data_IF_453050490848
#
_entry.id   IF_453050490848
#
_cell.length_a   1.000
_cell.length_b   1.000
_cell.length_c   1.000
_cell.angle_alpha   90.00
_cell.angle_beta   90.00
_cell.angle_gamma   90.00
#
_symmetry.space_group_name_H-M   'P 1'
#
loop_
_entity.id
_entity.type
_entity.pdbx_description
1 polymer ?
#
# COMPACT_ATOMS: atom_id res chain seq x y z
N UNK A 1 21.75 -23.22 2.19
CA UNK A 1 20.69 -22.40 2.11
C UNK A 1 20.25 -22.52 0.81
N UNK A 2 19.29 -22.88 0.35
CA UNK A 2 18.38 -23.35 -0.21
C UNK A 2 17.18 -22.12 -1.25
N UNK A 3 17.42 -21.53 -2.75
CA UNK A 3 16.21 -21.15 -2.59
C UNK A 3 14.81 -21.97 -2.92
N UNK A 4 13.53 -21.40 -2.29
CA UNK A 4 12.75 -22.03 -2.58
C UNK A 4 11.62 -21.32 -3.54
N UNK A 5 10.53 -21.80 -4.25
CA UNK A 5 9.22 -21.00 -5.10
C UNK A 5 8.51 -19.87 -3.58
N UNK A 6 8.43 -18.70 -4.37
CA UNK A 6 7.67 -18.30 -3.67
C UNK A 6 6.11 -18.36 -3.46
N UNK A 7 5.41 -18.61 -1.98
CA UNK A 7 4.42 -18.90 -1.98
C UNK A 7 3.58 -17.77 -1.42
N UNK A 8 2.59 -17.25 -1.58
CA UNK A 8 1.72 -16.40 -0.82
C UNK A 8 1.17 -17.25 0.46
N UNK A 9 1.68 -16.70 1.63
CA UNK A 9 1.83 -16.79 2.68
C UNK A 9 0.51 -16.20 3.21
N UNK A 10 -0.64 -16.70 4.33
CA UNK A 10 -1.50 -15.80 5.14
C UNK A 10 -0.44 -15.00 5.94
N UNK A 11 -0.88 -13.41 5.76
CA UNK A 11 -0.17 -12.68 6.07
C UNK A 11 -0.87 -11.84 7.32
N UNK A 12 -0.56 -11.09 8.32
CA UNK A 12 -0.64 -10.12 9.18
C UNK A 12 -0.99 -8.47 8.64
N UNK A 13 -1.95 -7.82 8.42
CA UNK A 13 -2.17 -6.60 8.40
C UNK A 13 -0.75 -5.84 9.14
N UNK A 14 -0.68 -5.17 8.12
CA UNK A 14 0.22 -3.96 8.47
C UNK A 14 -0.07 -2.05 8.00
N UNK A 15 -1.17 -1.66 8.36
CA UNK A 15 -1.51 -0.16 8.07
C UNK A 15 -1.18 0.61 8.71
N UNK A 16 -0.52 1.54 8.41
CA UNK A 16 -0.57 3.29 8.93
C UNK A 16 -1.27 3.65 8.11
N UNK A 17 -2.09 4.95 9.43
CA UNK A 17 -3.01 5.84 8.66
C UNK A 17 -2.24 7.08 9.28
N UNK A 18 -2.05 8.14 8.23
CA UNK A 18 -1.50 9.55 8.28
C UNK A 18 -2.46 10.54 7.82
N UNK A 19 -2.69 11.40 8.65
CA UNK A 19 -3.31 12.95 8.98
C UNK A 19 -2.83 13.52 10.21
N UNK A 20 -3.30 15.08 9.69
CA UNK A 20 -3.35 15.95 10.69
C UNK A 20 -4.29 16.00 11.87
N UNK A 21 -4.10 16.77 12.90
CA UNK A 21 -5.33 16.12 13.75
C UNK A 21 -6.30 16.71 13.74
N UNK A 22 -7.45 15.96 14.06
CA UNK A 22 -9.06 15.77 13.58
C UNK A 22 -9.27 15.73 12.33
N UNK A 23 -8.54 14.89 11.56
CA UNK A 23 -8.65 14.00 10.19
C UNK A 23 -9.65 12.49 10.64
N UNK A 24 -9.85 12.30 11.43
CA UNK A 24 -10.66 11.31 12.03
C UNK A 24 -9.50 9.72 11.69
N UNK A 25 -8.63 9.75 12.04
CA UNK A 25 -7.05 8.85 12.60
C UNK A 25 -7.84 7.55 13.41
N UNK A 26 -8.28 7.63 14.42
CA UNK A 26 -8.75 7.05 15.80
C UNK A 26 -9.94 6.30 15.05
N UNK A 27 -11.23 6.64 14.65
CA UNK A 27 -12.43 6.40 13.84
C UNK A 27 -11.76 5.62 12.44
N UNK A 28 -11.11 6.28 11.91
CA UNK A 28 -10.91 5.28 10.68
C UNK A 28 -10.05 3.79 10.75
N UNK A 29 -9.23 3.90 12.00
CA UNK A 29 -8.45 2.79 12.42
C UNK A 29 -9.49 1.79 12.74
N UNK A 30 -10.30 2.25 14.35
CA UNK A 30 -11.28 0.99 14.76
C UNK A 30 -12.54 0.80 13.40
N UNK A 31 -12.88 1.49 12.36
CA UNK A 31 -13.58 0.71 11.39
C UNK A 31 -12.90 -0.22 10.76
N UNK A 32 -11.75 -0.09 10.43
CA UNK A 32 -10.99 -0.82 9.80
C UNK A 32 -10.55 -2.03 10.42
N UNK A 33 -10.21 -1.71 11.33
CA UNK A 33 -9.75 -3.43 12.87
C UNK A 33 -11.06 -4.02 12.55
N UNK A 34 -12.17 -3.07 13.30
CA UNK A 34 -13.76 -4.46 13.17
C UNK A 34 -13.69 -5.05 11.83
N UNK A 35 -13.65 -4.07 10.61
CA UNK A 35 -13.80 -4.75 9.17
C UNK A 35 -12.78 -5.86 8.80
N UNK A 36 -11.68 -6.24 9.67
CA UNK A 36 -10.27 -7.04 9.74
C UNK A 36 -10.43 -8.22 10.89
N UNK A 37 -11.16 -7.75 11.61
CA UNK A 37 -10.86 -8.85 12.79
C UNK A 37 -12.60 -9.66 13.12
N UNK A 38 -13.44 -8.74 12.59
CA UNK A 38 -15.08 -9.20 12.63
C UNK A 38 -15.81 -9.06 13.75
N UNK A 39 -16.94 -9.53 13.57
CA UNK A 39 -18.00 -9.43 15.29
C UNK A 39 -17.30 -10.15 16.41
N UNK A 40 -16.54 -11.12 16.22
CA UNK A 40 -16.17 -11.82 17.54
C UNK A 40 -14.39 -11.71 17.43
N UNK A 41 -14.01 -10.34 16.90
CA UNK A 41 -12.43 -10.23 17.16
C UNK A 41 -11.86 -8.98 17.93
N UNK A 42 -11.12 -9.80 18.85
CA UNK A 42 -10.36 -9.26 19.58
C UNK A 42 -9.86 -7.75 19.48
N UNK A 43 -10.04 -6.50 19.73
CA UNK A 43 -9.47 -5.39 19.67
C UNK A 43 -9.18 -4.82 20.74
N UNK A 44 -7.57 -4.60 20.31
CA UNK A 44 -6.71 -3.58 21.83
C UNK A 44 -6.23 -2.54 20.99
N UNK A 45 -6.85 -0.84 21.74
CA UNK A 45 -5.73 -0.03 21.27
C UNK A 45 -5.05 0.52 22.72
N UNK A 46 -3.29 1.04 21.60
CA UNK A 46 -2.90 1.67 22.84
C UNK A 46 -3.11 3.33 22.25
N UNK A 47 -4.04 4.31 23.52
CA UNK A 47 -4.06 5.47 23.35
C UNK A 47 -3.11 6.68 23.93
N UNK A 48 -2.53 7.09 23.06
CA UNK A 48 -1.55 8.33 23.78
C UNK A 48 -2.03 9.56 23.67
N UNK A 49 -3.43 9.75 23.17
CA UNK A 49 -4.26 11.02 22.55
C UNK A 49 -5.19 11.29 24.03
N UNK A 50 -4.99 11.13 25.07
CA UNK A 50 -5.73 11.20 26.32
C UNK A 50 -7.15 10.48 26.57
N UNK A 51 -7.68 9.42 25.98
CA UNK A 51 -8.52 8.83 26.09
C UNK A 51 -9.34 9.26 25.13
N UNK A 52 -8.86 9.98 23.89
CA UNK A 52 -9.70 9.85 22.59
C UNK A 52 -10.18 8.92 21.76
N UNK A 53 -9.63 7.32 22.40
CA UNK A 53 -9.63 6.44 21.36
C UNK A 53 -11.50 6.20 22.24
N UNK A 54 -11.38 5.63 23.52
CA UNK A 54 -12.72 5.72 24.31
C UNK A 54 -13.99 6.58 23.74
N UNK A 55 -13.53 7.63 22.78
CA UNK A 55 -14.72 8.77 22.99
C UNK A 55 -15.58 7.38 21.47
N UNK A 56 -14.82 7.01 20.64
CA UNK A 56 -15.60 6.03 19.50
C UNK A 56 -16.30 4.85 20.54
N UNK A 57 -16.31 4.27 21.34
CA UNK A 57 -17.20 3.11 21.93
C UNK A 57 -18.07 2.53 21.74
N UNK A 58 -18.80 3.38 20.46
CA UNK A 58 -20.15 2.97 20.13
C UNK A 58 -20.10 2.28 18.92
N UNK A 59 -18.70 2.46 18.28
CA UNK A 59 -18.56 1.48 17.28
C UNK A 59 -18.17 0.11 16.96
N UNK A 60 -17.78 -0.34 18.26
CA UNK A 60 -17.24 -1.89 18.27
C UNK A 60 -16.95 -2.06 20.05
N UNK A 61 -16.66 -3.38 20.16
CA UNK A 61 -15.89 -3.76 21.66
C UNK A 61 -14.79 -3.42 20.70
N UNK A 62 -13.81 -2.96 22.36
CA UNK A 62 -12.61 -3.11 22.23
C UNK A 62 -12.08 -3.02 23.32
N UNK A 63 -10.65 -3.15 24.10
CA UNK A 63 -10.12 -2.55 24.88
C UNK A 63 -8.65 -1.37 25.13
N UNK A 64 -8.73 -0.50 26.18
CA UNK A 64 -8.00 0.52 25.67
C UNK A 64 -6.83 0.34 26.74
N UNK A 65 -5.64 0.47 26.42
CA UNK A 65 -4.44 0.95 27.27
C UNK A 65 -4.29 2.24 26.89
N UNK A 66 -4.75 3.17 27.81
CA UNK A 66 -3.95 4.52 28.16
C UNK A 66 -2.65 4.83 27.91
N UNK A 67 -1.59 5.09 27.61
CA UNK A 67 -0.13 5.53 27.53
C UNK A 67 -0.22 6.95 28.15
N UNK A 68 0.38 7.48 29.06
CA UNK A 68 0.93 8.95 29.09
C UNK A 68 2.17 9.20 29.13
N UNK A 69 2.26 10.55 28.87
CA UNK A 69 4.45 10.75 29.12
C UNK A 69 4.79 10.37 30.24
N UNK A 70 6.18 10.15 30.10
CA UNK A 70 7.00 9.80 29.19
C UNK A 70 6.83 8.78 27.74
N UNK A 71 6.46 9.12 26.85
CA UNK A 71 6.18 7.95 25.47
C UNK A 71 7.41 7.12 24.93
N UNK A 72 8.12 6.39 25.96
CA UNK A 72 9.13 6.08 25.39
C UNK A 72 8.86 4.78 24.78
N UNK A 73 9.89 4.10 24.03
CA UNK A 73 9.61 3.33 22.84
C UNK A 73 9.47 1.70 23.93
N UNK A 74 10.45 1.56 25.19
CA UNK A 74 9.95 0.88 25.98
C UNK A 74 8.67 0.23 26.39
N UNK A 75 7.70 1.58 26.72
CA UNK A 75 6.60 1.44 27.13
C UNK A 75 5.11 1.09 25.84
N UNK A 76 5.24 1.23 24.71
CA UNK A 76 5.00 0.88 23.60
C UNK A 76 5.14 -0.38 23.27
N UNK A 77 6.53 -1.59 23.68
CA UNK A 77 7.00 -2.91 23.50
C UNK A 77 6.55 -3.50 24.63
N UNK A 78 6.28 -2.88 25.87
CA UNK A 78 5.37 -4.09 26.68
C UNK A 78 3.58 -3.62 26.65
N UNK A 79 3.20 -2.49 25.99
CA UNK A 79 2.30 -2.59 25.79
C UNK A 79 1.91 -3.56 24.07
N UNK A 80 2.37 -3.77 23.46
CA UNK A 80 2.46 -4.64 22.09
C UNK A 80 2.52 -5.92 22.88
N UNK A 81 3.40 -6.68 23.87
CA UNK A 81 3.72 -8.13 24.08
C UNK A 81 2.63 -7.96 25.35
N UNK A 82 1.98 -6.76 25.90
CA UNK A 82 0.78 -6.89 26.16
C UNK A 82 -0.56 -8.14 25.80
N UNK A 83 -0.29 -6.91 24.47
CA UNK A 83 -1.48 -7.36 23.47
C UNK A 83 -1.50 -8.82 22.70
N UNK A 84 -0.26 -9.47 22.61
CA UNK A 84 -0.15 -10.51 22.26
C UNK A 84 -0.07 -11.75 23.23
N UNK A 85 0.30 -11.49 24.88
CA UNK A 85 -0.01 -12.54 25.48
C UNK A 85 -1.25 -12.83 25.80
N UNK A 86 -2.22 -11.64 25.63
CA UNK A 86 -3.40 -11.28 26.12
C UNK A 86 -4.39 -11.93 25.31
N UNK A 87 -4.08 -12.24 23.49
CA UNK A 87 -4.41 -13.10 22.67
C UNK A 87 -5.32 -12.34 21.98
N UNK A 88 -5.18 -10.85 21.67
CA UNK A 88 -5.41 -9.59 20.61
C UNK A 88 -5.85 -9.91 18.89
N UNK A 89 -6.70 -10.26 17.87
CA UNK A 89 -6.64 -10.45 17.00
C UNK A 89 -5.51 -9.28 16.47
N UNK A 90 -6.10 -7.89 16.77
CA UNK A 90 -5.71 -6.52 16.15
C UNK A 90 -5.26 -5.37 17.14
N UNK A 91 -3.99 -4.88 17.32
CA UNK A 91 -3.35 -3.86 17.88
C UNK A 91 -3.35 -1.93 16.98
N UNK A 92 -4.59 -1.44 17.38
CA UNK A 92 -4.40 0.02 17.44
C UNK A 92 -3.26 0.36 18.44
N UNK A 93 -2.37 1.58 17.41
CA UNK A 93 -1.26 2.01 18.37
C UNK A 93 -1.64 3.83 18.02
N UNK A 94 -2.40 4.30 18.69
CA UNK A 94 -2.88 5.75 18.47
C UNK A 94 -2.13 6.83 19.80
N UNK A 95 -1.29 7.44 19.29
CA UNK A 95 -0.39 7.49 17.86
C UNK A 95 0.92 6.96 18.08
N UNK A 96 1.89 6.78 16.64
CA UNK A 96 3.41 6.16 17.09
C UNK A 96 4.21 7.67 16.86
N UNK A 97 3.51 8.60 16.51
CA UNK A 97 4.51 10.10 16.91
C UNK A 97 4.65 10.66 17.69
N UNK A 98 4.21 9.75 18.95
CA UNK A 98 4.24 10.51 20.81
C UNK A 98 5.27 9.48 20.71
N UNK A 99 5.50 8.20 20.43
CA UNK A 99 6.88 7.63 20.53
C UNK A 99 8.08 7.96 19.92
N UNK A 100 7.76 9.00 18.64
CA UNK A 100 8.74 9.49 17.89
C UNK A 100 9.17 10.79 18.52
N UNK A 101 8.48 11.78 18.63
CA UNK A 101 8.28 13.23 19.07
C UNK A 101 7.67 13.61 20.04
N UNK A 102 6.65 13.04 20.65
CA UNK A 102 6.29 13.06 22.28
C UNK A 102 7.27 13.75 23.29
N UNK A 103 6.68 14.02 24.26
CA UNK A 103 7.53 13.79 25.48
C UNK A 103 8.55 12.49 26.22
N UNK A 104 9.61 12.39 25.79
CA UNK A 104 10.53 11.19 26.57
C UNK A 104 10.14 10.55 25.43
N UNK A 105 9.81 10.64 24.23
CA UNK A 105 10.27 9.82 22.76
C UNK A 105 11.52 9.90 22.13
N UNK A 106 11.76 9.36 21.26
CA UNK A 106 13.07 9.30 21.10
C UNK A 106 13.81 10.66 20.22
N UNK A 107 13.50 11.52 20.09
CA UNK A 107 13.77 13.13 19.40
C UNK A 107 14.27 13.47 21.05
N UNK A 108 13.66 13.25 22.12
CA UNK A 108 13.85 14.22 23.34
C UNK A 108 15.08 13.26 23.87
N UNK A 109 14.76 12.47 23.84
CA UNK A 109 16.32 11.19 24.46
C UNK A 109 17.12 11.69 23.94
N UNK A 110 17.40 12.00 22.19
CA UNK A 110 18.53 12.53 21.33
C UNK A 110 18.83 13.61 22.19
N UNK A 111 18.11 14.53 22.22
CA UNK A 111 18.04 15.94 22.82
C UNK A 111 18.87 15.48 24.01
N UNK A 112 18.81 15.19 24.74
CA UNK A 112 19.20 15.11 26.40
C UNK A 112 20.11 14.01 26.56
N UNK A 113 20.60 13.24 25.55
CA UNK A 113 21.88 12.98 25.66
C UNK A 113 22.78 13.68 24.73
N UNK A 114 22.24 14.73 23.96
CA UNK A 114 23.20 15.93 23.24
C UNK A 114 23.72 16.45 24.05
N UNK A 115 22.92 17.34 25.52
CA UNK A 115 23.40 18.01 26.44
C UNK A 115 24.76 17.41 26.80
N UNK A 116 25.21 16.02 27.20
CA UNK A 116 26.42 15.38 28.12
C UNK A 116 27.15 14.40 26.44
N UNK A 117 26.38 14.15 25.59
CA UNK A 117 27.18 13.89 24.15
C UNK A 117 27.33 14.09 23.18
N UNK A 118 28.17 13.99 22.18
CA UNK A 118 27.92 14.44 21.07
C UNK A 118 27.04 13.66 20.19
N UNK A 119 26.09 14.39 19.39
CA UNK A 119 25.06 14.06 18.53
C UNK A 119 24.71 13.04 17.78
N UNK A 120 26.07 12.27 17.22
CA UNK A 120 26.55 10.82 17.08
C UNK A 120 26.30 9.96 17.30
N UNK A 121 26.69 10.11 19.00
CA UNK A 121 26.37 8.88 20.38
C UNK A 121 25.09 9.09 20.51
N UNK A 122 24.34 10.35 20.50
CA UNK A 122 23.42 9.82 20.79
C UNK A 122 22.35 9.26 20.05
N UNK A 123 22.58 9.23 18.90
CA UNK A 123 21.74 8.64 17.64
C UNK A 123 22.07 7.40 17.69
N UNK A 124 23.38 6.83 18.00
CA UNK A 124 23.55 5.11 18.29
C UNK A 124 22.88 4.61 19.45
N UNK A 125 22.91 5.30 20.51
CA UNK A 125 21.94 4.56 21.62
C UNK A 125 20.41 4.92 21.64
N UNK A 126 19.82 5.91 20.64
CA UNK A 126 18.65 6.17 20.30
C UNK A 126 17.94 5.17 18.83
N UNK A 127 18.68 5.08 18.23
CA UNK A 127 18.49 4.10 16.45
C UNK A 127 17.43 2.85 16.87
N UNK A 128 18.79 1.95 17.97
CA UNK A 128 18.36 0.90 18.45
C UNK A 128 16.93 0.33 19.09
N UNK A 129 17.15 1.65 19.73
CA UNK A 129 15.53 1.82 20.83
C UNK A 129 13.71 2.07 19.53
N UNK A 130 13.99 2.82 18.90
CA UNK A 130 13.08 2.84 17.48
C UNK A 130 13.42 1.96 17.09
N UNK A 131 14.52 1.07 16.86
CA UNK A 131 14.43 0.25 15.47
C UNK A 131 13.83 -0.80 16.34
N UNK A 132 13.73 -1.59 17.32
CA UNK A 132 13.21 -2.59 18.84
C UNK A 132 11.52 -2.16 18.13
N UNK A 133 11.46 -1.02 18.29
CA UNK A 133 9.65 -0.83 18.21
C UNK A 133 9.32 -1.42 16.72
N UNK A 134 9.83 -0.91 15.76
CA UNK A 134 9.45 -0.93 14.32
C UNK A 134 9.51 -2.39 14.37
N UNK A 135 10.40 -3.31 14.96
CA UNK A 135 11.06 -4.56 14.62
C UNK A 135 9.37 -5.16 15.14
N UNK A 136 9.07 -5.03 16.37
CA UNK A 136 8.00 -5.75 17.34
C UNK A 136 7.04 -5.38 16.59
N UNK A 137 6.16 -4.51 16.14
CA UNK A 137 5.61 -3.98 15.26
C UNK A 137 5.15 -4.80 13.50
N UNK A 138 6.44 -5.16 13.16
CA UNK A 138 6.53 -5.94 12.07
C UNK A 138 6.01 -7.61 12.52
N UNK A 139 7.06 -7.70 13.10
CA UNK A 139 6.98 -9.50 13.75
C UNK A 139 6.19 -9.99 13.96
N UNK A 140 4.87 -8.93 14.76
CA UNK A 140 3.77 -9.57 15.77
C UNK A 140 2.98 -10.43 15.30
N UNK A 141 2.66 -11.73 15.60
CA UNK A 141 1.86 -12.53 15.69
C UNK A 141 0.26 -12.24 15.34
N UNK A 142 -0.09 -10.70 15.82
CA UNK A 142 -1.25 -10.33 16.01
C UNK A 142 -1.43 -8.90 14.25
N UNK A 143 -2.81 -8.60 14.09
CA UNK A 143 -2.78 -7.51 12.92
C UNK A 143 -2.26 -5.90 13.67
N UNK A 144 -1.99 -4.91 12.83
CA UNK A 144 -1.09 -3.61 13.81
C UNK A 144 -2.06 -2.56 12.72
N UNK A 145 -2.44 -1.35 13.22
CA UNK A 145 -2.71 -0.38 12.63
C UNK A 145 -1.78 0.75 13.58
N UNK A 146 -1.19 1.58 12.72
CA UNK A 146 -0.56 2.65 13.44
C UNK A 146 -0.59 3.92 12.72
N UNK A 147 -1.35 4.63 14.03
CA UNK A 147 -1.95 5.93 13.93
C UNK A 147 -0.37 6.89 13.41
N UNK A 148 -0.41 8.18 12.31
CA UNK A 148 0.79 9.30 12.91
C UNK A 148 0.17 10.48 12.53
N UNK A 149 0.70 11.57 13.27
CA UNK A 149 0.30 12.11 13.10
C UNK A 149 0.81 13.38 11.79
N UNK A 150 0.51 14.30 11.23
CA UNK A 150 1.38 14.60 9.58
C UNK A 150 1.40 16.00 9.80
N UNK A 151 2.33 16.83 8.97
CA UNK A 151 2.81 17.99 9.27
C UNK A 151 2.42 18.49 7.77
N UNK A 152 2.03 19.45 7.60
CA UNK A 152 2.57 20.29 5.89
C UNK A 152 3.98 19.99 5.24
N UNK A 153 3.99 18.88 4.35
CA UNK A 153 5.14 19.07 3.55
C UNK A 153 5.22 20.01 2.83
N UNK A 154 5.74 20.82 2.44
CA UNK A 154 6.26 21.94 1.34
C UNK A 154 7.04 21.38 0.60
N UNK A 155 7.59 21.67 -0.97
CA UNK A 155 9.02 21.47 -1.66
C UNK A 155 8.40 22.75 -2.24
N UNK A 156 10.01 23.32 -2.18
CA UNK A 156 10.17 24.72 -3.25
C UNK A 156 10.17 24.24 -4.49
N UNK A 157 9.37 24.95 -4.86
CA UNK A 157 8.92 25.00 -6.87
C UNK A 157 9.51 26.46 -7.11
N UNK A 158 10.14 26.61 -8.57
CA UNK A 158 10.49 27.28 -9.49
C UNK A 158 9.24 27.84 -9.51
N UNK A 159 8.85 28.87 -9.77
CA UNK A 159 7.63 29.96 -10.61
C UNK A 159 8.18 30.26 -11.76
N UNK A 160 6.67 30.58 -12.97
CA UNK A 160 7.36 30.80 -13.89
C UNK A 160 8.57 31.69 -13.93
N UNK A 161 8.50 32.43 -13.53
CA UNK A 161 9.73 33.84 -13.05
C UNK A 161 10.71 33.05 -12.57
N UNK A 162 11.19 32.02 -12.37
CA UNK A 162 12.26 31.25 -11.84
C UNK A 162 12.60 31.28 -9.84
N UNK A 163 11.52 32.06 -9.96
CA UNK A 163 11.43 32.32 -8.15
C UNK A 163 11.32 31.07 -7.30
N UNK A 164 11.78 30.47 -6.54
CA UNK A 164 11.95 29.48 -5.47
C UNK A 164 10.86 29.91 -4.36
N UNK A 165 9.35 29.21 -4.20
CA UNK A 165 8.32 29.27 -4.05
C UNK A 165 7.62 28.27 -3.07
N UNK A 166 7.42 27.91 -1.77
CA UNK A 166 6.98 26.58 -1.33
C UNK A 166 5.52 26.51 -1.75
N UNK A 167 5.92 25.59 -2.35
CA UNK A 167 4.45 24.55 -3.21
C UNK A 167 4.19 23.85 -1.90
N UNK A 168 2.78 23.65 -1.20
CA UNK A 168 2.37 22.43 -0.87
C UNK A 168 2.54 21.07 -1.52
N UNK A 169 3.20 20.28 -1.70
CA UNK A 169 3.19 18.87 -2.01
C UNK A 169 2.33 17.58 -1.94
N UNK A 170 2.07 17.74 0.10
CA UNK A 170 1.63 17.09 0.67
C UNK A 170 1.29 17.10 1.99
N UNK A 171 1.50 15.47 2.67
CA UNK A 171 1.38 15.40 4.00
C UNK A 171 2.39 14.48 4.67
N UNK A 172 3.70 14.90 5.43
CA UNK A 172 4.86 14.55 6.12
C UNK A 172 4.59 13.83 7.20
N UNK A 173 4.57 12.64 7.36
CA UNK A 173 4.15 11.91 9.18
C UNK A 173 5.24 12.83 9.94
N UNK A 174 5.02 12.47 10.98
CA UNK A 174 6.01 13.20 12.29
C UNK A 174 5.87 11.77 12.56
N UNK A 175 7.25 11.26 11.63
CA UNK A 175 8.10 10.55 12.50
C UNK A 175 9.73 10.29 11.70
N UNK A 176 10.74 8.97 12.00
CA UNK A 176 11.80 8.94 11.32
C UNK A 176 11.26 8.87 10.24
N UNK A 177 12.25 9.39 9.25
CA UNK A 177 12.08 9.29 7.15
C UNK A 177 12.24 7.49 7.27
N UNK A 178 11.38 7.30 6.31
CA UNK A 178 11.05 5.94 5.54
C UNK A 178 9.90 5.12 6.46
N UNK A 179 9.71 5.32 8.00
CA UNK A 179 8.78 4.87 8.33
C UNK A 179 7.66 4.08 7.65
N UNK A 180 7.12 4.54 6.70
CA UNK A 180 6.17 4.52 5.73
C UNK A 180 6.16 2.78 4.75
N UNK A 181 7.59 3.03 4.52
CA UNK A 181 8.06 1.64 4.04
C UNK A 181 8.04 0.53 4.18
N UNK A 182 7.83 0.64 6.08
CA UNK A 182 7.15 -0.38 6.74
C UNK A 182 6.03 -1.58 6.72
N UNK A 183 4.91 -0.29 6.79
CA UNK A 183 3.48 -0.56 6.63
C UNK A 183 3.29 -1.54 4.82
N UNK A 184 2.30 -2.49 5.20
CA UNK A 184 1.83 -3.12 4.02
C UNK A 184 0.89 -2.53 2.96
N UNK A 185 0.06 -1.22 4.00
CA UNK A 185 -0.83 -0.28 3.34
C UNK A 185 -0.63 1.11 4.48
N UNK A 186 -0.61 2.09 3.46
CA UNK A 186 -0.43 3.25 4.11
C UNK A 186 -1.71 4.09 3.39
N UNK A 187 -2.83 4.74 4.41
CA UNK A 187 -3.61 5.51 3.98
C UNK A 187 -3.43 6.99 4.28
N UNK A 188 -3.23 8.55 3.73
CA UNK A 188 -3.59 9.81 3.53
C UNK A 188 -4.48 9.85 4.11
N UNK A 189 -5.18 10.82 5.01
CA UNK A 189 -6.50 11.59 5.46
C UNK A 189 -6.74 12.83 5.21
N UNK A 190 -7.09 13.36 4.71
CA UNK A 190 -7.33 14.98 4.84
C UNK A 190 -8.76 14.95 6.25
N UNK A 191 -8.20 16.02 6.68
CA UNK A 191 -8.48 16.82 7.32
C UNK A 191 -9.95 17.37 7.33
N UNK A 192 -10.30 17.82 5.76
CA UNK A 192 -12.00 18.80 5.64
C UNK A 192 -12.81 17.60 5.86
N UNK A 193 -12.88 16.81 4.72
CA UNK A 193 -13.89 16.19 4.39
C UNK A 193 -13.63 14.66 4.95
N UNK A 194 -12.41 13.97 5.63
CA UNK A 194 -12.30 12.85 6.12
C UNK A 194 -12.02 11.64 5.46
N UNK A 195 -11.26 12.07 3.87
CA UNK A 195 -11.57 11.43 2.81
C UNK A 195 -9.71 10.42 3.06
N UNK A 196 -10.11 9.82 2.91
CA UNK A 196 -8.38 8.93 2.50
C UNK A 196 -8.03 8.48 0.98
N UNK A 197 -6.84 8.72 0.82
CA UNK A 197 -6.42 8.19 -0.12
C UNK A 197 -4.80 7.20 0.14
N UNK A 198 -4.73 6.14 -0.90
CA UNK A 198 -3.85 5.02 -0.60
C UNK A 198 -2.41 5.55 -1.03
N UNK A 199 -1.70 6.10 -0.16
CA UNK A 199 -0.56 6.58 -0.49
C UNK A 199 0.85 5.47 -0.34
N UNK A 200 0.19 4.28 -0.25
CA UNK A 200 1.11 2.62 -0.45
C UNK A 200 -0.24 1.29 -0.39
N UNK A 201 0.32 1.11 -1.60
CA UNK A 201 -0.58 0.04 -1.41
C UNK A 201 -0.12 -1.47 -2.02
N UNK A 202 0.41 -2.29 -1.36
CA UNK A 202 1.13 -3.91 -1.50
C UNK A 202 -0.12 -4.90 -1.75
N UNK A 203 -1.07 -4.75 -1.73
CA UNK A 203 -2.61 -5.41 -2.00
C UNK A 203 -3.30 -5.65 -3.54
N UNK A 204 -2.95 -4.11 -4.34
CA UNK A 204 -4.06 -3.65 -5.17
C UNK A 204 -5.36 -3.48 -5.35
N UNK A 205 -5.51 -3.53 -3.63
CA UNK A 205 -7.25 -3.28 -3.42
C UNK A 205 -7.34 -1.70 -3.67
N UNK A 206 -6.85 -1.11 -3.15
CA UNK A 206 -7.11 0.34 -3.07
C UNK A 206 -6.08 1.73 -4.34
N UNK A 207 -5.67 0.53 -5.37
CA UNK A 207 -5.45 1.72 -6.46
C UNK A 207 -6.34 2.59 -6.78
N UNK A 208 -5.72 3.86 -6.64
CA UNK A 208 -6.82 4.86 -6.95
C UNK A 208 -7.74 5.56 -5.70
N UNK A 209 -7.47 4.68 -4.59
CA UNK A 209 -8.61 4.88 -3.66
C UNK A 209 -8.66 6.08 -3.43
N UNK A 210 -9.89 7.13 -3.00
CA UNK A 210 -10.11 8.33 -2.40
C UNK A 210 -11.39 8.21 -1.73
N UNK A 211 -11.86 7.54 -1.44
CA UNK A 211 -12.82 7.61 -0.21
C UNK A 211 -12.89 7.58 1.31
N UNK A 212 -13.75 7.84 2.50
CA UNK A 212 -13.88 7.41 3.75
C UNK A 212 -13.94 6.18 4.03
N UNK A 213 -12.83 5.73 4.91
CA UNK A 213 -12.39 4.17 5.38
C UNK A 213 -13.92 4.07 6.40
N UNK A 214 -14.12 2.95 5.93
CA UNK A 214 -15.29 2.08 6.48
C UNK A 214 -15.43 1.14 6.86
N UNK A 215 -15.67 0.02 7.63
CA UNK A 215 -15.96 -1.29 8.22
C UNK A 215 -15.61 -2.51 6.98
N UNK A 216 -16.21 -2.44 5.71
CA UNK A 216 -16.49 -3.06 3.98
C UNK A 216 -15.15 -2.67 4.09
N UNK A 217 -14.13 -2.08 4.14
CA UNK A 217 -12.96 -2.24 3.21
C UNK A 217 -11.75 -2.81 4.22
N UNK A 218 -12.47 -2.81 5.56
CA UNK A 218 -11.50 -3.79 6.89
C UNK A 218 -11.65 -4.93 6.16
N UNK A 219 -13.38 -5.30 5.62
CA UNK A 219 -13.57 -6.51 5.30
C UNK A 219 -12.53 -7.08 3.87
N UNK A 220 -12.33 -6.29 2.77
CA UNK A 220 -11.64 -6.56 1.71
C UNK A 220 -10.26 -6.71 1.96
N UNK A 221 -9.21 -6.27 3.07
CA UNK A 221 -8.02 -6.53 3.45
C UNK A 221 -8.17 -7.99 4.63
N UNK A 222 -9.40 -8.37 5.10
CA UNK A 222 -9.27 -9.39 5.64
C UNK A 222 -9.65 -10.65 4.84
N UNK A 223 -10.11 -10.31 3.24
CA UNK A 223 -10.58 -11.46 2.69
C UNK A 223 -8.86 -11.49 1.50
N UNK A 224 -8.21 -10.67 1.22
CA UNK A 224 -7.07 -10.51 0.72
C UNK A 224 -6.10 -10.97 1.72
N UNK A 225 -5.91 -11.13 2.63
CA UNK A 225 -4.78 -11.93 3.82
C UNK A 225 -4.87 -13.10 3.76
N UNK A 226 -6.25 -13.54 4.17
CA UNK A 226 -6.66 -15.02 3.97
C UNK A 226 -6.46 -15.95 2.63
N UNK A 227 -5.99 -15.09 1.58
CA UNK A 227 -6.56 -16.02 0.07
C UNK A 227 -4.66 -16.75 0.06
N UNK A 228 -3.93 -16.62 1.33
CA UNK A 228 -2.38 -17.39 1.47
C UNK A 228 -2.50 -18.82 2.17
N UNK A 229 -1.65 -19.39 1.16
CA UNK A 229 -1.33 -20.57 2.24
C UNK A 229 -0.65 -20.92 3.56
N UNK A 230 -1.24 -20.99 4.44
CA UNK A 230 -1.32 -21.55 5.74
C UNK A 230 0.08 -21.18 6.26
N UNK A 231 0.59 -20.28 6.82
CA UNK A 231 2.27 -20.17 7.06
C UNK A 231 2.40 -21.41 8.27
N UNK A 232 3.61 -22.05 8.24
CA UNK A 232 3.86 -22.60 9.18
C UNK A 232 4.30 -22.29 10.68
N UNK A 233 3.45 -22.64 11.93
CA UNK A 233 3.75 -21.78 13.18
C UNK A 233 4.89 -21.95 13.46
N UNK A 234 5.32 -20.45 13.42
CA UNK A 234 7.03 -20.59 14.10
C UNK A 234 7.01 -21.05 15.41
N UNK A 235 7.36 -22.17 15.65
CA UNK A 235 8.10 -22.75 16.91
C UNK A 235 9.24 -22.02 17.15
N UNK A 236 9.03 -21.25 18.30
CA UNK A 236 10.63 -21.06 19.08
C UNK A 236 11.07 -22.16 19.52
N UNK A 237 12.56 -22.09 18.87
CA UNK A 237 13.43 -22.68 19.93
C UNK A 237 14.32 -23.92 19.08
N UNK A 238 15.48 -23.78 18.52
CA UNK A 238 16.65 -24.02 18.24
C UNK A 238 17.52 -23.70 18.52
N UNK A 239 18.35 -23.49 19.93
CA UNK A 239 19.30 -23.36 20.44
C UNK A 239 20.53 -24.56 19.88
N UNK A 240 21.36 -23.95 19.40
CA UNK A 240 22.19 -25.51 19.00
C UNK A 240 23.04 -25.53 20.48
N UNK A 241 22.10 -27.18 20.86
CA UNK A 241 23.07 -27.86 21.99
C UNK A 241 24.22 -28.31 21.29
N UNK A 242 25.11 -27.94 21.95
CA UNK A 242 26.50 -29.20 22.01
C UNK A 242 26.68 -30.07 22.06
N UNK A 243 26.51 -31.76 21.64
CA UNK A 243 27.20 -32.67 21.84
C UNK A 243 28.14 -33.17 20.88
N UNK A 244 29.44 -33.25 21.36
CA UNK A 244 30.62 -33.94 20.70
C UNK A 244 30.70 -35.27 21.02
N UNK A 245 30.71 -36.38 20.57
CA UNK A 245 31.45 -37.43 20.59
C UNK A 245 31.23 -38.23 18.61
N UNK A 246 33.05 -38.51 18.85
CA UNK A 246 32.84 -39.40 17.43
C UNK A 246 32.39 -40.84 17.61
N UNK A 247 32.65 -40.95 15.93
CA UNK A 247 33.17 -42.07 15.69
C UNK A 247 32.52 -42.40 14.27
N UNK A 248 33.49 -43.08 13.04
CA UNK A 248 33.24 -43.39 11.84
C UNK A 248 34.31 -44.45 11.95
N UNK A 249 34.12 -45.66 10.90
CA UNK A 249 33.01 -46.30 9.87
C UNK A 249 32.99 -47.85 9.79
N UNK A 250 32.06 -48.10 9.01
CA UNK A 250 32.40 -49.39 8.43
C UNK A 250 31.25 -49.72 7.22
N UNK A 251 31.41 -50.02 6.28
CA UNK A 251 31.37 -50.52 4.51
C UNK A 251 30.04 -51.52 4.11
N UNK A 252 29.45 -51.32 3.11
CA UNK A 252 28.70 -52.03 2.19
C UNK A 252 27.60 -51.71 1.42
N UNK A 253 28.57 -51.94 0.39
CA UNK A 253 27.85 -51.78 -1.36
C UNK A 253 27.13 -52.98 -1.61
N UNK A 254 25.19 -52.47 -2.22
CA UNK A 254 25.28 -52.60 -3.27
C UNK A 254 23.87 -52.64 -3.84
N UNK A 255 23.74 -51.70 -5.11
CA UNK A 255 22.55 -52.17 -6.05
C UNK A 255 21.50 -51.85 -5.81
N UNK A 256 20.92 -50.35 -6.60
CA UNK A 256 19.81 -50.36 -7.75
C UNK A 256 18.85 -50.86 -7.65
N UNK A 257 17.78 -49.94 -7.32
CA UNK A 257 16.45 -50.55 -7.88
C UNK A 257 15.48 -49.08 -8.08
N UNK A 258 15.72 -49.27 -9.76
CA UNK A 258 14.80 -47.55 -9.89
C UNK A 258 13.08 -47.99 -9.72
N UNK A 259 12.51 -47.42 -9.01
CA UNK A 259 11.17 -47.09 -9.09
C UNK A 259 10.59 -45.70 -8.89
N UNK A 260 10.33 -45.12 -9.73
CA UNK A 260 9.41 -43.89 -10.55
C UNK A 260 8.17 -43.76 -9.29
N UNK A 261 8.19 -42.69 -8.33
CA UNK A 261 6.92 -42.11 -8.01
C UNK A 261 5.95 -41.93 -8.56
N UNK A 262 4.65 -41.98 -9.01
CA UNK A 262 3.73 -41.77 -10.22
C UNK A 262 3.84 -40.85 -9.88
N UNK A 263 3.32 -39.97 -10.88
CA UNK A 263 2.49 -38.77 -11.38
C UNK A 263 1.39 -38.42 -11.05
N UNK A 264 0.48 -37.72 -10.01
CA UNK A 264 -0.35 -37.06 -9.30
C UNK A 264 -0.61 -36.00 -11.06
N UNK A 265 -0.97 -36.91 -11.83
CA UNK A 265 -1.78 -35.37 -13.01
C UNK A 265 -2.89 -34.61 -12.70
N UNK A 266 -2.24 -33.70 -12.35
CA UNK A 266 -3.33 -32.41 -11.93
C UNK A 266 -3.07 -31.49 -13.52
N UNK A 267 -3.34 -31.98 -14.14
CA UNK A 267 -3.72 -31.29 -15.79
C UNK A 267 -4.55 -30.47 -15.39
N UNK A 268 -4.34 -29.08 -15.36
CA UNK A 268 -4.52 -28.03 -15.80
C UNK A 268 -5.24 -28.27 -17.01
N UNK A 269 -6.40 -27.89 -17.76
CA UNK A 269 -6.68 -27.57 -18.64
C UNK A 269 -5.97 -26.49 -18.91
N UNK A 270 -4.93 -26.95 -20.32
CA UNK A 270 -4.45 -25.64 -21.17
C UNK A 270 -5.53 -25.36 -22.29
N UNK A 271 -5.08 -23.88 -22.68
CA UNK A 271 -5.69 -22.95 -23.84
C UNK A 271 -6.50 -24.05 -25.06
N UNK A 272 -7.65 -23.46 -25.23
CA UNK A 272 -8.32 -24.25 -26.03
C UNK A 272 -7.18 -24.13 -27.55
N UNK A 273 -7.48 -24.96 -28.57
CA UNK A 273 -6.91 -24.55 -30.51
C UNK A 273 -7.52 -23.17 -30.38
N UNK A 274 -8.73 -22.66 -30.38
CA UNK A 274 -9.24 -21.30 -30.83
C UNK A 274 -8.83 -20.14 -29.90
N UNK A 275 -8.79 -20.00 -28.84
CA UNK A 275 -7.72 -19.29 -27.78
C UNK A 275 -6.41 -19.36 -28.08
N UNK A 276 -5.46 -20.21 -28.61
CA UNK A 276 -4.26 -20.12 -29.10
C UNK A 276 -4.79 -19.44 -30.60
N UNK A 277 -5.45 -19.66 -31.50
CA UNK A 277 -5.37 -18.54 -32.32
C UNK A 277 -5.63 -17.63 -32.52
N UNK A 278 -6.69 -17.30 -31.48
CA UNK A 278 -6.74 -15.89 -30.83
C UNK A 278 -5.73 -14.92 -30.46
N UNK A 279 -4.28 -15.96 -29.70
CA UNK A 279 -3.50 -15.53 -29.26
C UNK A 279 -2.23 -14.78 -30.26
N UNK A 280 -2.13 -15.73 -31.34
CA UNK A 280 -1.37 -15.54 -32.23
C UNK A 280 -1.86 -14.90 -33.03
N UNK A 281 -2.91 -14.50 -33.34
CA UNK A 281 -3.95 -13.20 -34.27
C UNK A 281 -3.25 -11.85 -33.39
N UNK A 282 -3.47 -12.01 -32.07
CA UNK A 282 -3.16 -10.51 -31.52
C UNK A 282 -1.77 -10.34 -31.55
N UNK A 283 -0.74 -11.58 -30.97
CA UNK A 283 0.50 -11.45 -31.19
C UNK A 283 1.27 -10.59 -32.42
N UNK A 284 0.57 -11.32 -33.93
CA UNK A 284 0.87 -11.13 -35.62
C UNK A 284 0.63 -9.51 -34.98
N UNK A 285 -0.54 -8.99 -34.94
CA UNK A 285 -1.22 -7.77 -35.27
C UNK A 285 -0.80 -6.48 -34.09
N UNK A 286 0.02 -7.13 -32.97
CA UNK A 286 0.93 -6.09 -32.29
C UNK A 286 2.18 -6.19 -32.54
N UNK A 287 3.13 -6.68 -33.59
CA UNK A 287 4.16 -6.70 -33.61
C UNK A 287 5.25 -7.62 -32.40
N UNK A 288 4.45 -8.24 -32.21
CA UNK A 288 5.08 -8.61 -30.58
C UNK A 288 5.69 -9.73 -30.34
N UNK A 289 7.01 -9.83 -30.06
CA UNK A 289 8.12 -11.01 -30.21
C UNK A 289 7.80 -11.74 -29.46
N UNK A 290 7.49 -13.15 -29.66
CA UNK A 290 6.69 -14.17 -29.00
C UNK A 290 7.41 -14.98 -28.34
N UNK A 291 8.98 -15.02 -28.53
CA UNK A 291 10.11 -15.41 -27.82
C UNK A 291 9.80 -14.66 -26.26
N UNK A 292 9.58 -13.79 -26.64
CA UNK A 292 10.16 -12.41 -25.22
C UNK A 292 8.92 -12.69 -24.57
N UNK A 293 7.56 -12.75 -25.13
CA UNK A 293 5.97 -13.43 -24.85
C UNK A 293 6.04 -13.98 -24.03
N UNK A 294 6.44 -15.76 -24.50
CA UNK A 294 6.38 -16.24 -23.54
C UNK A 294 7.36 -16.91 -22.70
N UNK A 295 8.73 -16.10 -22.55
CA UNK A 295 9.27 -15.53 -21.66
C UNK A 295 8.85 -15.16 -20.73
N UNK A 296 8.01 -14.01 -20.67
CA UNK A 296 7.23 -13.10 -19.71
C UNK A 296 6.20 -13.93 -19.38
N UNK A 297 5.38 -15.18 -20.05
CA UNK A 297 4.45 -15.95 -19.57
C UNK A 297 4.84 -16.95 -18.76
N UNK A 298 5.92 -17.31 -18.58
CA UNK A 298 6.92 -18.59 -18.20
C UNK A 298 6.26 -19.83 -18.85
N UNK A 299 5.94 -19.93 -20.23
CA UNK A 299 5.87 -20.98 -20.64
C UNK A 299 6.68 -21.29 -22.01
N UNK A 300 6.58 -22.33 -22.50
CA UNK A 300 7.39 -22.46 -23.73
C UNK A 300 6.51 -22.69 -24.73
N UNK A 301 5.56 -22.54 -24.60
CA UNK A 301 5.23 -22.96 -26.30
C UNK A 301 3.24 -22.01 -25.57
N UNK A 302 2.50 -21.42 -26.48
CA UNK A 302 1.49 -20.99 -26.71
C UNK A 302 0.65 -22.60 -25.90
N UNK A 303 0.12 -23.07 -26.28
CA UNK A 303 -0.31 -24.67 -26.21
C UNK A 303 0.08 -25.26 -24.88
N UNK A 304 0.81 -24.82 -24.06
CA UNK A 304 1.13 -24.87 -22.38
C UNK A 304 0.77 -24.04 -22.00
N UNK A 305 -0.05 -22.83 -22.25
CA UNK A 305 -0.62 -21.81 -21.65
C UNK A 305 -2.02 -22.07 -20.63
N UNK A 306 -2.10 -22.31 -19.35
CA UNK A 306 -3.20 -22.54 -18.26
C UNK A 306 -4.43 -21.69 -18.73
N UNK A 307 -5.23 -22.01 -19.23
CA UNK A 307 -6.90 -21.78 -19.48
C UNK A 307 -7.06 -20.17 -18.40
N UNK A 308 -6.67 -20.64 -17.04
CA UNK A 308 -6.71 -19.58 -16.28
C UNK A 308 -5.91 -18.33 -16.43
N UNK A 309 -4.89 -18.39 -17.53
CA UNK A 309 -3.78 -17.03 -17.77
C UNK A 309 -4.05 -16.98 -19.21
N UNK A 310 -5.20 -17.15 -19.85
CA UNK A 310 -6.04 -16.78 -21.38
C UNK A 310 -5.90 -15.09 -21.30
N UNK A 311 -7.16 -15.13 -20.17
CA UNK A 311 -7.82 -13.38 -20.39
C UNK A 311 -6.70 -12.37 -19.53
N UNK A 312 -5.67 -12.61 -18.79
CA UNK A 312 -4.36 -11.99 -18.77
C UNK A 312 -3.81 -11.80 -19.99
N UNK A 313 -3.59 -12.77 -20.61
CA UNK A 313 -2.34 -12.97 -21.43
C UNK A 313 -2.81 -11.89 -23.06
N UNK A 314 -3.85 -12.50 -23.41
CA UNK A 314 -5.08 -10.82 -24.24
C UNK A 314 -5.07 -9.90 -23.50
N UNK A 315 -5.07 -9.53 -22.31
CA UNK A 315 -5.66 -8.35 -22.17
C UNK A 315 -3.64 -7.94 -21.78
N UNK A 316 -3.04 -8.56 -21.56
CA UNK A 316 -1.33 -7.55 -22.38
C UNK A 316 -0.63 -7.35 -23.15
N UNK A 317 -1.54 -8.30 -24.29
CA UNK A 317 -1.11 -7.88 -25.65
C UNK A 317 -1.82 -6.47 -26.18
N UNK A 318 -3.22 -6.91 -25.62
CA UNK A 318 -4.44 -5.47 -26.16
C UNK A 318 -3.93 -4.09 -25.60
N UNK A 319 -3.12 -3.92 -24.00
CA UNK A 319 -2.16 -3.05 -23.19
C UNK A 319 -1.46 -2.50 -24.31
N UNK A 320 -0.62 -3.33 -25.55
CA UNK A 320 0.18 -2.70 -26.32
C UNK A 320 -0.26 -2.89 -27.42
N UNK A 321 -1.25 -3.08 -27.80
CA UNK A 321 -2.38 -2.62 -28.95
C UNK A 321 -2.74 -0.90 -28.72
N UNK A 322 -3.23 -1.05 -27.29
CA UNK A 322 -3.26 0.58 -26.83
C UNK A 322 -2.15 1.64 -26.58
N UNK A 323 -0.50 1.24 -26.71
CA UNK A 323 0.05 2.16 -27.00
C UNK A 323 0.94 1.72 -28.27
N UNK A 324 0.45 0.63 -29.31
CA UNK A 324 0.95 1.08 -30.21
C UNK A 324 -0.23 1.54 -31.34
N UNK A 325 -1.45 1.49 -31.26
CA UNK A 325 -2.57 2.12 -31.78
C UNK A 325 -2.73 3.50 -31.41
N UNK A 326 -2.78 4.67 -32.26
CA UNK A 326 -3.13 5.90 -32.64
C UNK A 326 -3.74 6.54 -31.25
N UNK A 327 -3.24 7.75 -30.26
CA UNK A 327 -3.76 7.67 -29.07
C UNK A 327 -5.12 8.73 -30.10
N UNK A 328 -6.51 8.87 -29.79
CA UNK A 328 -7.31 10.11 -29.66
C UNK A 328 -6.97 10.80 -28.55
N UNK A 329 -6.39 11.95 -28.53
CA UNK A 329 -6.08 12.74 -27.38
C UNK A 329 -7.98 13.33 -26.76
N UNK A 330 -8.83 13.23 -27.81
CA UNK A 330 -10.17 13.85 -27.51
C UNK A 330 -10.63 13.33 -26.06
N UNK A 331 -10.40 11.78 -25.94
CA UNK A 331 -10.97 10.92 -24.89
C UNK A 331 -10.40 11.54 -23.52
N UNK A 332 -9.01 11.68 -23.86
CA UNK A 332 -8.80 12.21 -22.56
C UNK A 332 -8.79 13.39 -21.53
N UNK A 333 -9.24 14.46 -22.91
CA UNK A 333 -9.42 16.22 -22.37
C UNK A 333 -10.97 15.76 -22.15
N UNK A 334 -12.02 14.94 -22.39
CA UNK A 334 -13.47 15.12 -22.38
C UNK A 334 -13.58 14.33 -21.00
N UNK A 335 -12.25 13.43 -20.63
CA UNK A 335 -12.58 12.90 -18.94
C UNK A 335 -12.29 13.89 -18.00
N UNK A 336 -11.07 14.84 -18.55
CA UNK A 336 -10.44 15.64 -17.63
C UNK A 336 -11.38 16.58 -17.44
N UNK A 337 -12.44 17.31 -18.55
CA UNK A 337 -13.35 18.39 -18.33
C UNK A 337 -14.59 17.75 -17.34
N UNK A 338 -14.91 16.96 -17.56
CA UNK A 338 -15.92 16.15 -16.58
C UNK A 338 -15.42 15.77 -15.18
N UNK A 339 -14.34 15.32 -15.01
CA UNK A 339 -13.67 15.57 -13.64
C UNK A 339 -13.58 16.60 -12.85
N UNK A 340 -13.68 17.85 -13.50
CA UNK A 340 -13.76 19.11 -13.06
C UNK A 340 -15.31 19.84 -13.05
N UNK A 341 -16.07 19.17 -13.91
CA UNK A 341 -17.40 20.17 -13.89
C UNK A 341 -17.79 21.33 -14.87
N UNK A 342 -16.42 21.23 -15.98
CA UNK A 342 -16.58 22.00 -16.50
C UNK A 342 -17.24 22.03 -17.15
N UNK A 343 -18.23 22.94 -17.69
CA UNK A 343 -19.62 22.69 -19.31
C UNK A 343 -18.90 22.79 -20.64
N UNK A 344 -18.97 21.35 -21.36
CA UNK A 344 -18.32 21.49 -22.43
C UNK A 344 -18.96 20.66 -23.28
N UNK A 345 -19.15 21.11 -24.78
CA UNK A 345 -20.01 20.69 -26.06
C UNK A 345 -18.38 20.01 -26.67
N UNK A 346 -19.11 19.00 -27.29
CA UNK A 346 -18.24 18.39 -28.65
C UNK A 346 -18.49 18.27 -30.60
N UNK A 347 -18.14 19.47 -30.93
CA UNK A 347 -18.53 19.76 -32.24
C UNK A 347 -17.74 18.41 -33.03
N UNK A 348 -18.36 17.10 -33.45
CA UNK A 348 -18.12 16.78 -33.87
C UNK A 348 -17.55 16.60 -34.99
N UNK A 349 -18.34 17.29 -36.15
CA UNK A 349 -18.12 18.06 -37.49
C UNK A 349 -16.97 18.57 -37.65
N UNK A 350 -16.68 19.50 -36.96
CA UNK A 350 -15.43 20.23 -37.32
C UNK A 350 -14.17 19.70 -36.05
N UNK A 351 -14.25 18.75 -35.35
CA UNK A 351 -13.14 18.05 -34.61
C UNK A 351 -12.98 19.34 -33.41
N UNK A 352 -13.87 19.50 -32.83
CA UNK A 352 -13.45 20.48 -31.73
C UNK A 352 -14.04 20.65 -30.04
N UNK A 353 -13.42 20.70 -29.29
CA UNK A 353 -13.89 20.76 -27.78
C UNK A 353 -14.88 22.08 -27.32
N UNK A 354 -15.08 22.84 -27.28
CA UNK A 354 -15.75 24.00 -26.61
C UNK A 354 -16.15 24.04 -25.49
N UNK A 355 -15.11 24.21 -23.94
CA UNK A 355 -15.99 24.60 -23.36
C UNK A 355 -15.87 25.87 -22.16
N UNK A 356 -17.23 25.84 -21.66
CA UNK A 356 -17.77 27.19 -21.08
C UNK A 356 -17.98 27.35 -19.84
N UNK A 357 -16.99 27.53 -19.02
CA UNK A 357 -16.58 27.60 -17.58
C UNK A 357 -17.86 29.10 -16.98
N UNK A 358 -17.85 28.92 -16.13
CA UNK A 358 -18.77 30.26 -15.41
C UNK A 358 -17.57 31.81 -15.15
N UNK A 359 -17.94 32.57 -15.49
CA UNK A 359 -17.04 33.87 -15.21
C UNK A 359 -16.23 33.78 -14.20
N UNK A 360 -16.93 33.32 -12.99
CA UNK A 360 -16.26 33.69 -11.71
C UNK A 360 -15.38 32.94 -11.24
N UNK A 361 -15.00 31.70 -12.14
CA UNK A 361 -14.37 30.41 -11.75
C UNK A 361 -12.77 30.39 -12.63
N UNK A 362 -12.12 31.22 -12.23
CA UNK A 362 -10.72 31.38 -12.18
C UNK A 362 -9.52 29.99 -12.39
N UNK A 363 -9.99 28.87 -11.70
CA UNK A 363 -9.35 27.83 -11.56
C UNK A 363 -9.73 27.02 -12.71
N UNK A 364 -11.22 26.83 -13.47
CA UNK A 364 -11.08 26.54 -14.83
C UNK A 364 -10.61 27.02 -15.66
N UNK A 365 -10.48 27.85 -15.88
CA UNK A 365 -9.93 29.10 -16.67
C UNK A 365 -8.64 28.97 -16.81
N UNK A 366 -7.81 29.16 -15.80
CA UNK A 366 -6.14 27.97 -15.41
C UNK A 366 -5.98 26.86 -16.07
N UNK A 367 -7.02 25.77 -15.56
CA UNK A 367 -7.05 24.71 -16.22
C UNK A 367 -6.95 24.25 -17.38
N UNK A 368 -8.31 25.26 -18.53
CA UNK A 368 -8.33 25.25 -20.03
C UNK A 368 -7.01 25.68 -20.68
N UNK A 369 -6.47 27.02 -20.18
CA UNK A 369 -5.14 27.28 -20.43
C UNK A 369 -3.99 26.07 -20.63
N UNK A 370 -4.04 25.59 -19.23
CA UNK A 370 -2.67 24.53 -19.16
C UNK A 370 -2.92 23.30 -20.34
N UNK A 371 -4.38 22.72 -20.84
CA UNK A 371 -4.64 22.20 -21.26
C UNK A 371 -4.71 22.35 -23.14
N UNK A 372 -4.24 23.98 -23.30
CA UNK A 372 -3.96 24.25 -24.93
C UNK A 372 -5.21 24.46 -25.50
N UNK A 373 -6.50 24.88 -24.45
CA UNK A 373 -7.64 25.49 -25.10
C UNK A 373 -7.56 27.00 -24.83
N UNK A 374 -7.82 27.79 -26.49
CA UNK A 374 -7.94 28.97 -26.65
C UNK A 374 -9.83 29.89 -26.66
N UNK A 375 -9.21 31.31 -25.80
CA UNK A 375 -10.12 31.73 -25.92
C UNK A 375 -10.73 32.44 -27.40
N UNK A 376 -12.16 31.91 -27.53
CA UNK A 376 -12.99 32.55 -28.80
C UNK A 376 -13.47 33.29 -28.12
N UNK A 377 -13.28 34.54 -28.22
CA UNK A 377 -14.23 35.90 -28.15
C UNK A 377 -15.93 36.32 -28.92
N UNK A 378 -16.04 35.76 -30.45
CA UNK A 378 -17.32 35.00 -30.35
C UNK A 378 -18.18 34.21 -30.37
N UNK A 379 -17.97 33.18 -29.92
CA UNK A 379 -18.30 32.06 -29.16
C UNK A 379 -18.31 32.13 -27.92
N UNK A 380 -17.46 32.69 -26.98
CA UNK A 380 -17.41 32.88 -25.54
C UNK A 380 -17.42 31.67 -24.98
N UNK A 381 -16.59 31.14 -25.90
CA UNK A 381 -15.86 29.46 -25.26
C UNK A 381 -14.46 29.30 -25.42
N UNK A 382 -14.25 28.55 -24.97
CA UNK A 382 -12.64 27.84 -24.97
C UNK A 382 -12.67 26.92 -26.16
N UNK A 383 -11.99 26.58 -27.39
CA UNK A 383 -11.98 26.07 -28.21
C UNK A 383 -10.16 25.34 -28.04
N UNK A 384 -10.93 23.92 -28.51
CA UNK A 384 -9.55 22.79 -28.40
C UNK A 384 -9.67 21.89 -29.67
N UNK A 385 -8.47 21.54 -30.51
CA UNK A 385 -8.99 20.61 -31.47
C UNK A 385 -8.81 19.19 -30.72
N UNK A 386 -9.54 18.07 -31.08
CA UNK A 386 -9.64 17.27 -31.04
C UNK A 386 -9.12 16.87 -31.62
N UNK A 387 -7.79 16.15 -31.37
CA UNK A 387 -7.16 15.34 -32.08
C UNK A 387 -7.10 14.17 -32.13
#
# INVERSE_FOLDING_TARGET
MAFVRAERKRAKARIGLVGPAGSGKTMSALKLAFGIVGPEGRIAVIDTEHGSASLYAHLCEYDVLEISAPFTAKKYLAAIKEAEEKKYDILLIDSLSHAWAGPGGILEFVDNLTEVKNKFTAWREASPQHNSLVEAMLQSPIHIIGTMRAKTEYVLSEDDKGKKVPKKVGLAPVQRESMDYEFTLVFDIDRDKHIATSSKDRTSLFDGFYEKLEIHHGELIRNWLETGVEAPAMTAAQQPEKTAASSTPETGQEQIGAEKPETSNNNLPAITAEQMKQLEQIIADTDTNLAKFLRYLQVEKLALLPAERFTWAVKSLELKKDKTGTVNNASTIVSALTARNIPFQVDEQAGEIHATPSYQDTGAKAFLKEQGFKWNPAGKAWIKQAA
#
